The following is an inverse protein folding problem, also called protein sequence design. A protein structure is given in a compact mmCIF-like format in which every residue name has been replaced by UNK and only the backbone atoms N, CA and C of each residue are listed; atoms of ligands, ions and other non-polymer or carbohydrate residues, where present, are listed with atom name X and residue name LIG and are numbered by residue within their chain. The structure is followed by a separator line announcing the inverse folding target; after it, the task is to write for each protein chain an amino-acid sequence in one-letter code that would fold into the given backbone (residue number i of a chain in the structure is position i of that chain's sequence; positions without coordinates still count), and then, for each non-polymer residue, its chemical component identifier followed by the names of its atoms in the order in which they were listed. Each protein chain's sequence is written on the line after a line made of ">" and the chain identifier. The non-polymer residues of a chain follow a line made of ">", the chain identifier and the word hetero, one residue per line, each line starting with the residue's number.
data_IF_601169313073
#
_entry.id   IF_601169313073
#
_cell.length_a   1.000
_cell.length_b   1.000
_cell.length_c   1.000
_cell.angle_alpha   90.00
_cell.angle_beta   90.00
_cell.angle_gamma   90.00
#
_symmetry.space_group_name_H-M   'P 1'
#
loop_
_entity.id
_entity.type
_entity.pdbx_description
1 polymer ?
#
# COMPACT_ATOMS: atom_id res chain seq x y z
N UNK A 1 -10.38 -8.87 -22.55
CA UNK A 1 -10.17 -9.82 -23.52
C UNK A 1 -9.33 -9.05 -24.14
N UNK A 2 -9.43 -8.14 -25.16
CA UNK A 2 -9.16 -7.12 -26.11
C UNK A 2 -8.07 -6.95 -26.19
N UNK A 3 -7.70 -6.11 -25.17
CA UNK A 3 -6.37 -5.24 -24.66
C UNK A 3 -5.25 -6.67 -24.47
N UNK A 4 -5.75 -7.25 -23.53
CA UNK A 4 -5.20 -9.16 -23.41
C UNK A 4 -4.47 -9.46 -25.03
N UNK A 5 -5.35 -9.99 -25.29
CA UNK A 5 -5.09 -10.99 -26.91
C UNK A 5 -4.13 -9.82 -27.59
N UNK A 6 -4.26 -8.48 -28.14
CA UNK A 6 -3.77 -7.46 -28.65
C UNK A 6 -2.14 -6.82 -27.90
N UNK A 7 -2.37 -6.58 -26.88
CA UNK A 7 -0.60 -6.64 -26.46
C UNK A 7 0.10 -7.90 -25.50
N UNK A 8 -0.69 -8.85 -24.87
CA UNK A 8 -0.02 -9.38 -24.03
C UNK A 8 0.23 -10.90 -24.79
N UNK A 9 -0.95 -11.64 -25.18
CA UNK A 9 -0.97 -12.67 -26.06
C UNK A 9 -0.40 -12.69 -26.86
N UNK A 10 0.59 -11.78 -27.76
CA UNK A 10 1.18 -11.73 -28.77
C UNK A 10 2.63 -12.49 -28.37
N UNK A 11 3.14 -12.21 -27.11
CA UNK A 11 4.60 -12.08 -26.22
C UNK A 11 4.79 -13.30 -25.42
N UNK A 12 3.38 -14.34 -26.12
CA UNK A 12 3.62 -15.68 -25.11
C UNK A 12 3.81 -16.74 -26.39
N UNK A 13 5.06 -17.50 -26.55
CA UNK A 13 5.62 -17.65 -25.14
C UNK A 13 7.25 -17.38 -25.40
N UNK A 14 7.34 -16.12 -25.56
CA UNK A 14 8.53 -15.66 -25.11
C UNK A 14 9.39 -15.52 -23.72
N UNK A 15 10.49 -16.00 -23.60
CA UNK A 15 11.22 -15.97 -22.40
C UNK A 15 11.21 -14.48 -21.60
N UNK A 16 10.31 -14.36 -20.18
CA UNK A 16 10.40 -13.09 -19.30
C UNK A 16 11.46 -13.47 -17.98
N UNK A 17 12.03 -12.36 -17.66
CA UNK A 17 12.26 -12.16 -16.35
C UNK A 17 11.09 -12.17 -15.35
N UNK A 18 10.23 -10.99 -15.69
CA UNK A 18 9.10 -10.98 -14.94
C UNK A 18 8.26 -9.79 -15.56
N UNK A 19 7.05 -9.19 -15.02
CA UNK A 19 6.46 -8.16 -15.37
C UNK A 19 6.12 -6.69 -14.79
N UNK A 20 6.23 -5.28 -15.11
CA UNK A 20 5.90 -4.92 -14.30
C UNK A 20 4.95 -4.06 -14.80
N UNK A 21 3.77 -3.71 -13.77
CA UNK A 21 1.83 -3.43 -13.52
C UNK A 21 1.96 -1.89 -12.72
N UNK A 22 1.62 -1.00 -14.11
CA UNK A 22 1.36 0.32 -13.02
C UNK A 22 0.01 0.49 -13.49
N UNK A 23 -1.75 -0.10 -12.41
CA UNK A 23 -2.94 0.18 -13.21
C UNK A 23 -3.53 0.22 -12.06
N UNK A 24 -4.67 1.29 -12.18
CA UNK A 24 -5.63 0.93 -10.82
C UNK A 24 -6.56 1.83 -10.83
N UNK A 25 -6.46 3.02 -11.18
CA UNK A 25 -7.02 4.33 -11.43
C UNK A 25 -8.76 4.60 -11.41
N UNK A 26 -8.79 3.31 -12.88
CA UNK A 26 -10.55 2.60 -12.99
C UNK A 26 -10.57 2.40 -12.56
N UNK A 27 -10.28 1.12 -11.70
CA UNK A 27 -11.10 0.30 -10.32
C UNK A 27 -11.13 0.79 -9.23
N UNK A 28 -10.45 1.92 -9.22
CA UNK A 28 -10.70 2.76 -7.84
C UNK A 28 -12.59 2.59 -7.00
N UNK A 29 -13.29 3.03 -7.96
CA UNK A 29 -14.94 2.34 -7.50
C UNK A 29 -15.32 1.16 -7.40
N UNK A 30 -14.30 0.25 -7.13
CA UNK A 30 -14.69 -1.66 -7.60
C UNK A 30 -13.48 -2.16 -6.83
N UNK A 31 -12.43 -1.90 -5.69
CA UNK A 31 -11.90 -1.89 -5.32
C UNK A 31 -11.65 -3.31 -4.57
N UNK A 32 -13.19 -3.69 -4.24
CA UNK A 32 -13.50 -5.02 -3.78
C UNK A 32 -13.42 -5.85 -4.37
N UNK A 33 -13.95 -5.57 -5.49
CA UNK A 33 -13.65 -6.86 -7.07
C UNK A 33 -12.24 -6.92 -7.38
N UNK A 34 -11.53 -5.95 -7.34
CA UNK A 34 -10.23 -5.70 -7.22
C UNK A 34 -9.59 -6.87 -6.96
N UNK A 35 -9.33 -6.81 -5.42
CA UNK A 35 -8.82 -7.64 -4.83
C UNK A 35 -8.85 -9.18 -5.24
N UNK A 36 -10.11 -9.86 -6.14
CA UNK A 36 -10.29 -11.10 -6.97
C UNK A 36 -9.58 -10.53 -8.36
N UNK A 37 -9.36 -9.65 -9.02
CA UNK A 37 -9.37 -9.38 -10.30
C UNK A 37 -7.61 -9.83 -10.56
N UNK A 38 -6.99 -8.75 -9.64
CA UNK A 38 -5.41 -8.59 -10.03
C UNK A 38 -4.62 -9.82 -9.14
N UNK A 39 -5.03 -10.51 -8.33
CA UNK A 39 -4.17 -12.11 -8.40
C UNK A 39 -5.08 -12.61 -9.34
N UNK A 40 -6.16 -12.97 -9.76
CA UNK A 40 -6.56 -13.74 -10.73
C UNK A 40 -5.72 -13.26 -12.14
N UNK A 41 -5.42 -12.35 -12.65
CA UNK A 41 -4.02 -11.45 -13.84
C UNK A 41 -2.97 -12.23 -13.33
N UNK A 42 -2.67 -11.93 -12.44
CA UNK A 42 -1.23 -12.40 -12.35
C UNK A 42 -0.83 -13.79 -12.22
N UNK A 43 -1.79 -14.49 -11.85
CA UNK A 43 -2.07 -16.36 -11.76
C UNK A 43 -2.23 -16.39 -13.37
N UNK A 44 -3.12 -16.26 -13.45
CA UNK A 44 -3.14 -16.28 -15.33
C UNK A 44 -1.91 -16.38 -16.00
N UNK A 45 -1.47 -15.21 -16.22
CA UNK A 45 -0.09 -15.03 -17.08
C UNK A 45 0.84 -15.95 -16.52
N UNK A 46 1.14 -16.37 -15.26
CA UNK A 46 2.12 -17.17 -14.72
C UNK A 46 1.77 -18.50 -15.43
N UNK A 47 0.21 -19.23 -15.47
CA UNK A 47 -0.04 -20.14 -16.39
C UNK A 47 0.20 -20.38 -17.68
N UNK A 48 -0.23 -19.09 -18.46
CA UNK A 48 -0.02 -19.05 -19.91
C UNK A 48 1.72 -19.23 -20.22
N UNK A 49 2.81 -18.40 -19.41
CA UNK A 49 3.49 -18.33 -19.86
C UNK A 49 4.70 -19.92 -19.12
N UNK A 50 4.11 -20.05 -18.65
CA UNK A 50 4.49 -22.27 -18.11
C UNK A 50 5.96 -21.99 -17.30
N UNK A 51 6.20 -20.77 -17.13
CA UNK A 51 7.42 -20.84 -16.19
C UNK A 51 7.53 -20.04 -14.92
N UNK A 52 6.39 -20.62 -14.10
CA UNK A 52 6.36 -20.91 -12.93
C UNK A 52 5.97 -19.30 -12.46
N UNK A 53 6.22 -19.17 -11.16
CA UNK A 53 5.71 -18.35 -10.52
C UNK A 53 7.36 -16.50 -10.89
N UNK A 54 6.86 -16.64 -12.02
CA UNK A 54 7.88 -14.98 -12.58
C UNK A 54 7.34 -14.35 -11.69
N UNK A 55 8.68 -13.18 -11.72
CA UNK A 55 8.95 -11.81 -10.77
C UNK A 55 7.19 -11.04 -11.32
N UNK A 56 6.45 -10.80 -10.26
CA UNK A 56 5.79 -9.51 -10.75
C UNK A 56 5.55 -8.29 -10.00
N UNK A 57 6.19 -7.07 -10.41
CA UNK A 57 6.21 -6.52 -9.36
C UNK A 57 5.30 -4.80 -10.12
N UNK A 58 4.45 -4.33 -8.71
CA UNK A 58 3.93 -3.26 -9.16
C UNK A 58 3.38 -2.11 -8.43
N UNK A 59 2.93 -1.12 -9.33
CA UNK A 59 3.05 0.31 -8.01
C UNK A 59 1.80 0.41 -7.73
N UNK A 60 2.08 0.96 -6.22
CA UNK A 60 0.57 0.93 -5.64
C UNK A 60 -0.01 2.58 -5.64
N UNK A 61 -0.76 2.88 -5.95
CA UNK A 61 -1.52 4.06 -6.80
C UNK A 61 -0.84 5.42 -6.12
N UNK A 62 -0.23 6.27 -6.81
CA UNK A 62 -0.32 7.77 -5.37
C UNK A 62 -0.98 8.59 -5.10
N UNK A 63 -0.60 9.30 -4.25
CA UNK A 63 -1.65 10.36 -4.55
C UNK A 63 -2.62 11.10 -5.22
N UNK A 64 -3.74 11.16 -5.25
CA UNK A 64 -5.07 11.82 -5.73
C UNK A 64 -5.51 12.84 -5.19
N UNK A 65 -6.60 13.92 -5.83
CA UNK A 65 -6.99 14.48 -5.25
C UNK A 65 -7.29 15.66 -4.26
N UNK A 66 -8.42 16.09 -3.86
CA UNK A 66 -7.96 17.58 -2.41
C UNK A 66 -7.72 16.51 -1.51
N UNK A 67 -7.37 17.06 -0.57
CA UNK A 67 -6.83 16.02 1.35
C UNK A 67 -8.42 16.26 1.68
N UNK A 68 -8.69 15.30 2.20
CA UNK A 68 -9.92 15.45 3.54
C UNK A 68 -9.59 16.08 4.17
N UNK A 69 -9.92 17.18 5.23
CA UNK A 69 -9.75 17.51 6.44
C UNK A 69 -10.33 16.37 7.79
N UNK A 70 -11.06 15.62 7.51
CA UNK A 70 -11.64 14.49 8.30
C UNK A 70 -11.43 13.54 7.82
N UNK A 71 -11.20 12.00 8.73
CA UNK A 71 -10.96 10.50 8.28
C UNK A 71 -12.59 10.61 7.95
N UNK A 72 -12.38 9.62 6.53
CA UNK A 72 -13.54 9.26 5.79
C UNK A 72 -13.31 7.92 4.90
N UNK A 73 -14.52 6.98 5.14
CA UNK A 73 -14.33 6.34 3.42
C UNK A 73 -13.50 6.73 2.34
N UNK A 74 -12.94 5.82 1.63
CA UNK A 74 -12.40 6.69 0.25
C UNK A 74 -12.13 5.15 -0.23
N UNK A 75 -12.84 5.19 -2.02
CA UNK A 75 -12.34 4.26 -2.77
C UNK A 75 -11.03 3.91 -3.26
N UNK A 76 -10.37 4.97 -3.23
CA UNK A 76 -8.32 5.33 -3.70
C UNK A 76 -7.90 4.43 -2.63
N UNK A 77 -8.49 4.70 -1.19
CA UNK A 77 -7.32 4.18 -0.20
C UNK A 77 -7.62 2.53 0.00
N UNK A 78 -9.47 2.51 -0.48
CA UNK A 78 -9.64 0.56 -0.86
C UNK A 78 -9.04 0.10 -2.11
N UNK A 79 -8.17 0.89 -2.73
CA UNK A 79 -7.52 0.40 -4.25
C UNK A 79 -6.41 -0.40 -3.50
N UNK A 80 -5.83 1.13 -2.83
CA UNK A 80 -4.37 0.55 -2.53
C UNK A 80 -4.11 -0.52 -1.31
N UNK A 81 -5.50 -0.70 -0.89
CA UNK A 81 -5.52 -2.11 0.24
C UNK A 81 -5.46 -3.13 -0.86
N UNK A 82 -6.34 -3.01 -1.78
CA UNK A 82 -6.41 -4.39 -2.85
C UNK A 82 -4.83 -4.72 -3.48
N UNK A 83 -4.10 -3.67 -3.38
CA UNK A 83 -2.96 -3.54 -4.34
C UNK A 83 -1.99 -4.12 -3.17
N UNK A 84 -1.95 -4.44 -2.62
CA UNK A 84 -1.07 -4.21 -1.14
C UNK A 84 -1.53 -5.95 -1.02
N UNK A 85 -2.45 -6.48 -1.11
CA UNK A 85 -3.38 -7.69 -0.63
C UNK A 85 -2.84 -8.59 -1.68
N UNK A 86 -2.39 -8.24 -3.05
CA UNK A 86 -1.51 -9.06 -3.74
C UNK A 86 -0.18 -9.22 -3.74
N UNK A 87 0.14 -8.60 -2.58
CA UNK A 87 1.81 -9.27 -2.07
C UNK A 87 1.33 -10.46 -1.57
N UNK A 88 0.14 -11.68 -0.65
CA UNK A 88 -0.04 -12.62 -0.47
C UNK A 88 1.07 -13.77 -1.44
N UNK A 89 0.86 -13.05 -3.13
CA UNK A 89 1.56 -13.79 -4.44
C UNK A 89 2.68 -14.45 -3.96
N UNK A 90 3.34 -15.46 -4.37
CA UNK A 90 4.46 -15.47 -4.15
C UNK A 90 5.42 -14.88 -5.35
N UNK A 91 6.68 -14.31 -5.19
CA UNK A 91 7.30 -13.43 -5.97
C UNK A 91 6.89 -12.06 -6.48
N UNK A 92 5.98 -11.63 -5.71
CA UNK A 92 5.38 -10.06 -6.20
C UNK A 92 6.70 -8.50 -5.09
N UNK A 93 6.36 -8.31 -5.29
CA UNK A 93 6.37 -6.80 -5.16
C UNK A 93 6.14 -5.72 -5.51
N UNK A 94 5.99 -4.84 -4.34
CA UNK A 94 5.00 -3.78 -4.36
C UNK A 94 6.23 -1.97 -4.62
N UNK A 95 5.71 -1.12 -5.56
CA UNK A 95 6.53 0.40 -5.56
C UNK A 95 5.90 0.60 -4.58
N UNK A 96 5.43 1.48 -3.34
CA UNK A 96 4.86 2.43 -2.44
C UNK A 96 5.14 4.00 -3.21
N UNK A 97 3.69 4.48 -4.17
CA UNK A 97 4.46 5.99 -4.07
C UNK A 97 2.92 6.99 -3.59
N UNK A 98 2.58 6.71 -2.66
CA UNK A 98 1.80 7.20 -1.63
C UNK A 98 2.58 9.10 -1.68
N UNK A 99 3.56 9.43 -1.53
CA UNK A 99 4.56 10.80 -1.49
C UNK A 99 4.93 11.27 -2.09
N UNK A 100 4.57 10.67 -3.79
CA UNK A 100 5.31 11.60 -4.97
C UNK A 100 4.20 11.54 -5.90
N UNK A 101 2.68 11.83 -5.06
CA UNK A 101 1.45 12.01 -6.20
C UNK A 101 1.45 13.50 -6.46
N UNK A 102 0.21 13.76 -7.18
CA UNK A 102 -0.08 14.93 -7.27
C UNK A 102 -1.63 15.15 -7.30
N UNK A 103 -2.30 16.24 -6.20
CA UNK A 103 -3.66 16.49 -6.15
C UNK A 103 -4.21 16.85 -7.17
N UNK A 104 -3.84 17.70 -8.24
CA UNK A 104 -4.66 17.82 -9.57
C UNK A 104 -3.82 17.03 -10.62
N UNK A 105 -3.78 16.34 -10.67
CA UNK A 105 -3.00 15.04 -11.77
C UNK A 105 -3.13 13.97 -11.53
N UNK A 106 -3.58 13.52 -11.97
CA UNK A 106 -3.53 12.05 -11.62
C UNK A 106 -2.59 10.79 -12.30
N UNK A 107 -1.77 11.85 -13.10
CA UNK A 107 -0.52 11.28 -13.36
C UNK A 107 0.46 12.38 -13.50
N UNK A 108 1.01 11.55 -11.69
CA UNK A 108 2.40 12.14 -10.92
C UNK A 108 3.56 12.43 -11.98
N UNK A 109 4.44 13.27 -12.24
CA UNK A 109 5.39 13.67 -13.28
C UNK A 109 6.28 12.92 -12.58
N UNK A 110 6.93 12.66 -11.34
CA UNK A 110 7.66 12.03 -10.91
C UNK A 110 7.65 10.81 -10.96
N UNK A 111 8.02 10.35 -12.23
CA UNK A 111 7.77 8.90 -12.86
C UNK A 111 9.36 7.78 -12.43
N UNK A 112 10.47 9.27 -12.12
CA UNK A 112 11.85 8.61 -12.14
C UNK A 112 11.94 7.66 -10.99
N UNK A 113 10.92 8.17 -9.62
CA UNK A 113 10.80 7.79 -8.29
C UNK A 113 10.55 6.27 -8.10
N UNK A 114 9.06 6.14 -8.86
CA UNK A 114 8.20 4.91 -9.35
C UNK A 114 9.86 4.01 -9.64
N UNK A 115 10.34 4.41 -10.77
CA UNK A 115 10.89 3.25 -11.82
C UNK A 115 12.07 2.81 -10.89
N UNK A 116 12.66 3.96 -9.38
CA UNK A 116 13.62 3.68 -8.62
C UNK A 116 13.31 2.52 -8.02
N UNK A 117 11.93 2.63 -7.63
CA UNK A 117 11.23 2.04 -6.35
C UNK A 117 10.88 0.48 -6.77
N UNK A 118 10.26 0.43 -8.31
CA UNK A 118 10.52 -0.80 -8.75
C UNK A 118 12.04 -1.60 -9.05
N UNK A 119 12.75 -1.09 -9.42
CA UNK A 119 14.30 -1.53 -9.18
C UNK A 119 14.62 -1.96 -8.14
N UNK A 120 14.57 -1.41 -7.29
CA UNK A 120 14.75 -1.99 -5.54
C UNK A 120 13.93 -3.61 -5.42
N UNK A 121 12.51 -3.52 -6.07
CA UNK A 121 12.01 -4.63 -5.76
C UNK A 121 12.77 -5.58 -6.70
N UNK A 122 13.13 -5.28 -8.08
CA UNK A 122 13.85 -6.35 -8.96
C UNK A 122 15.23 -6.71 -8.20
N UNK A 123 16.31 -5.59 -7.60
CA UNK A 123 17.77 -5.87 -7.53
C UNK A 123 17.09 -7.07 -5.77
N UNK A 124 16.10 -7.06 -5.20
CA UNK A 124 16.15 -7.59 -4.12
C UNK A 124 15.63 -9.57 -4.33
N UNK A 125 13.81 -9.13 -4.80
CA UNK A 125 13.57 -10.33 -5.12
C UNK A 125 14.02 -11.38 -6.25
N UNK A 126 14.75 -10.46 -7.14
CA UNK A 126 14.62 -11.29 -8.85
C UNK A 126 16.50 -11.41 -8.99
N UNK A 127 16.79 -10.49 -8.31
CA UNK A 127 18.79 -10.34 -8.26
C UNK A 127 19.51 -10.79 -7.27
N UNK A 128 18.07 -10.91 -5.88
CA UNK A 128 19.21 -11.62 -4.84
C UNK A 128 20.48 -10.70 -3.95
N UNK A 129 20.00 -9.47 -4.62
CA UNK A 129 20.42 -8.09 -3.87
C UNK A 129 20.27 -7.64 -2.30
N UNK A 130 21.00 -8.08 -1.44
CA UNK A 130 20.94 -7.87 -0.15
C UNK A 130 20.88 -6.05 0.38
N UNK A 131 19.98 -5.45 0.06
CA UNK A 131 18.88 -4.05 0.40
C UNK A 131 17.79 -3.59 0.60
N UNK A 132 17.79 -2.69 1.13
CA UNK A 132 16.35 -2.04 1.55
C UNK A 132 15.45 -2.22 0.24
N UNK A 133 14.02 -2.42 0.13
CA UNK A 133 13.57 -2.43 -0.97
C UNK A 133 11.97 -1.84 -1.14
N UNK A 134 11.19 -2.52 0.53
CA UNK A 134 10.38 -2.12 0.22
C UNK A 134 10.42 -0.95 1.98
N UNK A 135 9.04 0.09 1.65
CA UNK A 135 8.85 0.53 3.18
C UNK A 135 7.94 0.00 4.00
N UNK A 136 7.53 0.24 5.16
CA UNK A 136 7.05 -0.01 6.23
C UNK A 136 5.87 -0.72 5.63
N UNK A 137 5.44 -2.51 6.45
CA UNK A 137 4.58 -2.82 5.81
C UNK A 137 3.80 -3.27 7.27
N UNK A 138 2.18 -3.12 7.37
CA UNK A 138 1.77 -3.53 8.56
C UNK A 138 1.79 -5.08 8.70
N UNK A 139 1.97 -5.24 10.23
CA UNK A 139 2.29 -6.66 10.84
C UNK A 139 1.52 -7.48 11.05
N UNK A 140 0.96 -6.33 12.79
CA UNK A 140 0.38 -6.89 13.16
C UNK A 140 -0.09 -5.30 14.72
N UNK A 141 -0.91 -5.36 15.31
CA UNK A 141 -1.28 -4.69 16.57
C UNK A 141 -1.75 -5.33 17.91
N UNK A 142 -1.19 -4.76 19.09
CA UNK A 142 -1.11 -5.10 20.38
C UNK A 142 -2.05 -3.64 20.72
N UNK A 143 -3.16 -3.64 21.67
CA UNK A 143 -4.03 -3.05 22.59
C UNK A 143 -3.42 -2.54 23.94
N UNK A 144 -2.72 -1.59 24.29
CA UNK A 144 -2.68 -1.55 25.67
C UNK A 144 -3.02 -0.35 26.67
N UNK A 145 -4.46 -0.80 27.10
CA UNK A 145 -5.02 0.30 27.45
C UNK A 145 -5.73 1.26 26.50
N UNK A 146 -5.29 2.20 26.61
CA UNK A 146 -5.95 3.49 25.34
C UNK A 146 -5.25 3.63 24.50
N UNK A 147 -4.27 2.91 23.99
CA UNK A 147 -3.13 3.17 22.66
C UNK A 147 -3.02 1.91 22.27
N UNK A 148 -3.25 1.85 20.92
CA UNK A 148 -2.88 1.04 19.91
C UNK A 148 -1.21 0.87 19.24
N UNK A 149 -0.72 -0.47 19.63
CA UNK A 149 0.68 -0.38 19.37
C UNK A 149 0.96 -1.36 18.08
N UNK A 150 1.48 -0.51 16.94
CA UNK A 150 1.58 -0.94 15.63
C UNK A 150 2.44 -1.82 15.24
N UNK A 151 3.06 -2.98 15.15
CA UNK A 151 4.13 -3.50 14.28
C UNK A 151 4.03 -3.78 12.79
N UNK A 152 5.52 -3.52 12.44
CA UNK A 152 5.90 -3.58 10.88
C UNK A 152 6.75 -3.78 10.11
N UNK A 153 6.59 -4.84 8.74
CA UNK A 153 7.70 -5.50 8.32
C UNK A 153 8.27 -4.31 7.17
N UNK A 154 9.79 -4.71 6.92
CA UNK A 154 10.55 -4.06 6.38
C UNK A 154 10.76 -2.39 7.12
N UNK A 155 11.28 -2.49 8.18
CA UNK A 155 11.72 -1.56 9.19
C UNK A 155 13.13 -0.88 8.90
N UNK A 156 13.70 -2.62 8.64
CA UNK A 156 15.46 -2.31 8.43
C UNK A 156 16.02 -1.66 10.09
N UNK A 157 17.05 -0.59 9.56
CA UNK A 157 17.29 -0.14 10.94
C UNK A 157 16.39 0.63 12.08
N UNK A 158 15.12 0.96 11.85
CA UNK A 158 14.41 1.34 12.15
C UNK A 158 13.28 1.97 11.53
N UNK A 159 11.94 2.70 12.50
CA UNK A 159 11.83 3.46 11.86
C UNK A 159 11.49 5.61 11.76
N UNK A 160 11.34 6.30 10.81
CA UNK A 160 11.24 7.47 10.94
C UNK A 160 10.05 8.37 10.07
N UNK A 161 10.37 10.22 10.38
CA UNK A 161 9.51 9.93 9.13
C UNK A 161 10.09 11.17 8.28
N UNK A 162 9.48 11.46 6.77
CA UNK A 162 9.84 12.11 6.04
C UNK A 162 9.92 13.35 7.06
N UNK A 163 11.49 14.06 6.35
CA UNK A 163 11.26 15.42 6.91
C UNK A 163 11.90 15.54 8.26
N UNK A 164 11.76 14.25 9.50
CA UNK A 164 12.13 14.74 10.65
C UNK A 164 11.21 15.40 11.07
N UNK A 165 10.09 15.39 11.09
CA UNK A 165 8.69 16.35 11.50
C UNK A 165 7.79 15.12 12.40
N UNK A 166 6.52 15.88 13.22
CA UNK A 166 5.88 14.92 13.37
C UNK A 166 5.27 13.97 12.95
N UNK A 167 5.16 12.90 13.16
CA UNK A 167 4.40 11.50 12.54
C UNK A 167 2.50 12.01 12.20
N UNK A 168 2.48 11.63 10.81
CA UNK A 168 1.16 12.23 10.70
C UNK A 168 0.34 11.19 9.99
N UNK A 169 -0.92 11.16 9.74
CA UNK A 169 -1.80 10.14 8.93
C UNK A 169 -2.27 8.83 9.73
N UNK A 170 -2.22 8.74 10.81
CA UNK A 170 -2.99 8.07 11.07
C UNK A 170 -4.30 8.75 12.24
N UNK A 171 -5.35 7.26 11.99
CA UNK A 171 -6.84 7.57 12.51
C UNK A 171 -6.74 6.88 13.27
N UNK A 172 -7.70 6.81 14.69
CA UNK A 172 -8.26 5.68 15.28
C UNK A 172 -9.75 5.40 15.35
N UNK A 173 -10.33 4.83 16.09
CA UNK A 173 -11.61 4.68 16.14
C UNK A 173 -12.10 3.61 17.88
N UNK A 174 -12.83 3.79 18.37
CA UNK A 174 -13.18 2.46 19.31
C UNK A 174 -14.71 1.35 18.89
N UNK A 175 -14.94 1.09 19.73
CA UNK A 175 -16.51 0.43 18.93
C UNK A 175 -17.58 0.68 17.97
N UNK A 176 -17.68 2.15 17.83
CA UNK A 176 -18.76 2.64 17.40
C UNK A 176 -18.44 2.89 15.72
N UNK A 177 -16.91 2.48 15.42
CA UNK A 177 -16.48 2.73 14.09
C UNK A 177 -16.71 3.99 13.62
N UNK A 178 -16.33 5.13 14.50
CA UNK A 178 -16.15 6.45 14.55
C UNK A 178 -14.88 6.90 14.03
N UNK A 179 -14.06 7.02 13.08
CA UNK A 179 -12.21 7.25 12.39
C UNK A 179 -12.51 8.95 13.46
N UNK A 180 -11.11 9.11 14.65
CA UNK A 180 -10.78 10.51 14.73
C UNK A 180 -9.12 10.27 14.08
N UNK A 181 -8.77 11.74 13.67
CA UNK A 181 -7.56 11.74 14.03
C UNK A 181 -6.95 11.25 15.02
N UNK A 182 -5.69 10.72 14.79
CA UNK A 182 -5.17 10.29 16.32
C UNK A 182 -3.33 10.69 16.15
N UNK A 183 -2.97 11.10 17.21
CA UNK A 183 -1.12 11.30 18.14
C UNK A 183 -0.71 9.74 17.89
N UNK A 184 0.61 10.09 17.27
CA UNK A 184 1.20 8.41 16.92
C UNK A 184 2.85 9.13 17.27
N UNK A 185 2.78 7.85 17.70
CA UNK A 185 4.52 8.32 17.97
C UNK A 185 5.57 7.15 17.78
N UNK A 186 6.72 7.28 17.33
CA UNK A 186 7.40 5.57 17.13
C UNK A 186 8.62 5.51 18.36
N UNK A 187 8.13 4.14 18.53
CA UNK A 187 8.52 3.71 20.09
C UNK A 187 9.54 2.20 19.55
N UNK A 188 11.09 2.92 18.86
CA UNK A 188 11.47 1.65 18.62
C UNK A 188 11.65 1.48 17.31
N UNK A 189 11.05 0.38 16.79
CA UNK A 189 10.49 -0.21 15.47
C UNK A 189 8.87 -0.37 15.33
N UNK A 190 8.25 0.60 16.70
CA UNK A 190 6.60 -0.02 16.68
C UNK A 190 6.45 1.87 15.93
N UNK A 191 4.84 2.26 16.48
CA UNK A 191 3.99 2.96 16.44
C UNK A 191 2.90 2.54 17.22
N UNK A 192 3.25 3.79 18.32
CA UNK A 192 1.89 3.75 19.55
C UNK A 192 0.84 5.15 18.85
N UNK A 193 -0.41 4.87 18.91
CA UNK A 193 -1.43 5.39 18.69
C UNK A 193 -2.26 5.75 19.47
N UNK A 194 -3.14 6.85 19.58
CA UNK A 194 -4.34 6.93 20.57
C UNK A 194 -4.92 8.55 20.29
N UNK A 195 -6.00 8.60 20.76
CA UNK A 195 -7.02 9.64 20.53
C UNK A 195 -7.50 10.49 22.09
N UNK A 196 -7.23 11.58 21.89
CA UNK A 196 -8.34 12.47 23.12
C UNK A 196 -9.75 11.73 22.93
N UNK A 197 -10.19 11.55 23.90
CA UNK A 197 -12.00 10.74 23.89
C UNK A 197 -12.07 9.57 23.14
N UNK A 198 -11.03 8.29 23.19
CA UNK A 198 -10.81 7.27 22.73
C UNK A 198 -10.48 6.66 23.98
N UNK A 199 -11.37 5.57 25.02
CA UNK A 199 -10.36 4.99 26.04
C UNK A 199 -10.29 3.46 25.44
N UNK A 200 -11.09 3.14 24.55
CA UNK A 200 -11.34 1.89 24.06
C UNK A 200 -11.02 1.76 23.00
N UNK A 201 -9.80 1.84 22.64
CA UNK A 201 -9.66 1.60 20.51
C UNK A 201 -9.68 0.49 20.63
N UNK A 202 -10.37 0.00 19.00
CA UNK A 202 -10.04 -1.26 18.54
C UNK A 202 -9.72 -1.01 16.98
N UNK A 203 -9.41 -0.15 16.58
CA UNK A 203 -8.87 0.15 15.22
C UNK A 203 -8.04 1.11 14.43
N UNK A 204 -7.11 1.31 13.90
CA UNK A 204 -6.40 1.93 13.03
C UNK A 204 -6.30 2.30 11.55
N UNK A 205 -6.09 3.23 11.05
CA UNK A 205 -5.79 3.52 9.53
C UNK A 205 -4.66 4.37 9.43
N UNK A 206 -4.04 4.03 8.17
CA UNK A 206 -2.61 4.79 8.04
C UNK A 206 -2.89 5.42 6.78
N UNK A 207 -2.92 6.76 6.76
CA UNK A 207 -2.80 7.30 4.68
C UNK A 207 -4.43 6.64 4.75
N UNK A 208 -5.51 6.32 5.15
CA UNK A 208 -6.57 6.18 4.28
C UNK A 208 -7.48 7.02 3.90
N UNK A 209 -6.96 7.53 3.11
CA UNK A 209 -7.60 9.01 1.68
C UNK A 209 -7.14 8.73 0.58
N UNK A 210 -7.58 9.50 -0.41
CA UNK A 210 -6.89 9.63 -2.30
C UNK A 210 -5.84 10.46 -2.09
N UNK A 211 -5.85 11.81 -0.61
CA UNK A 211 -4.59 12.05 -0.49
C UNK A 211 -3.87 12.37 0.82
N UNK A 212 -3.51 11.81 1.37
CA UNK A 212 -3.38 11.56 3.12
C UNK A 212 -2.32 12.67 3.08
N UNK A 213 -2.39 13.45 4.38
CA UNK A 213 -0.88 13.75 4.96
C UNK A 213 -0.17 12.55 5.98
N UNK A 214 0.95 12.14 5.06
CA UNK A 214 1.30 11.09 6.38
C UNK A 214 2.79 11.21 5.43
N UNK A 215 3.49 10.55 6.50
CA UNK A 215 5.59 10.82 6.65
C UNK A 215 5.74 9.04 7.38
N UNK A 216 5.51 8.67 7.91
CA UNK A 216 5.97 6.93 8.08
C UNK A 216 6.92 6.84 6.83
N UNK A 217 7.89 6.58 7.62
CA UNK A 217 9.28 5.87 6.45
C UNK A 217 9.94 5.17 7.42
N UNK A 218 10.95 4.30 6.89
CA UNK A 218 11.88 3.45 7.35
C UNK A 218 13.26 4.10 6.81
N UNK A 219 14.09 3.42 7.43
CA UNK A 219 15.81 4.16 7.83
C UNK A 219 16.60 4.08 6.57
N UNK A 220 15.55 3.20 5.16
CA UNK A 220 16.05 3.79 4.19
C UNK A 220 15.23 4.75 3.34
N UNK A 221 14.00 5.47 4.34
CA UNK A 221 13.56 6.65 3.77
C UNK A 221 12.01 5.95 2.48
N UNK A 222 12.20 4.83 2.68
CA UNK A 222 11.15 4.40 1.63
C UNK A 222 9.82 4.78 2.57
N UNK A 223 8.48 4.99 1.63
CA UNK A 223 7.53 5.34 2.37
C UNK A 223 6.57 4.24 2.92
N UNK A 224 5.73 4.02 4.14
CA UNK A 224 4.89 2.97 4.42
C UNK A 224 3.78 3.15 3.37
N UNK A 225 3.26 1.87 3.51
CA UNK A 225 2.19 1.64 2.52
C UNK A 225 0.97 1.86 3.44
N UNK A 226 -0.22 2.31 2.68
CA UNK A 226 -1.55 2.43 3.54
C UNK A 226 -2.32 1.28 3.68
N UNK A 227 -2.65 1.25 4.82
CA UNK A 227 -3.13 0.38 5.82
C UNK A 227 -4.48 0.26 6.71
N UNK A 228 -5.31 -0.88 7.00
CA UNK A 228 -6.35 -0.96 7.87
C UNK A 228 -6.32 -1.78 9.22
N UNK A 229 -6.35 -1.84 10.08
CA UNK A 229 -6.48 -3.00 11.15
C UNK A 229 -7.93 -3.40 11.27
N UNK A 230 -9.24 -2.82 10.93
CA UNK A 230 -10.05 -2.77 11.00
C UNK A 230 -10.68 -3.97 9.60
N UNK A 231 -11.90 -5.04 10.10
CA UNK A 231 -12.47 -5.88 9.03
C UNK A 231 -13.87 -5.11 8.29
N UNK A 232 -14.04 -3.72 8.93
CA UNK A 232 -15.23 -3.11 8.55
C UNK A 232 -15.65 -3.33 7.46
N UNK A 233 -16.88 -3.05 6.94
CA UNK A 233 -17.33 -3.29 5.27
C UNK A 233 -16.32 -2.08 4.25
N UNK A 234 -16.42 -2.61 3.08
CA UNK A 234 -15.75 -0.89 2.54
C UNK A 234 -16.92 -0.53 1.69
N UNK A 235 -16.73 0.63 1.72
CA UNK A 235 -17.81 1.23 0.58
C UNK A 235 -17.62 0.75 -1.05
N UNK A 236 -16.75 0.24 -1.50
CA UNK A 236 -16.69 -0.91 -2.60
C UNK A 236 -17.12 -2.33 -2.37
N UNK A 237 -17.71 -2.64 -1.13
CA UNK A 237 -18.06 -4.04 -1.12
C UNK A 237 -19.68 -4.21 -1.65
N UNK A 238 -19.93 -5.41 -2.29
CA UNK A 238 -21.64 -5.75 -2.75
C UNK A 238 -22.30 -5.25 -1.19
N UNK A 239 -23.42 -5.10 -1.50
CA UNK A 239 -24.52 -5.57 -0.75
C UNK A 239 -25.06 -6.94 -0.12
#
# INVERSE_FOLDING_TARGET
>A
TVLYNGMIHPLVPFTIRGAIWYQGESNAGRAYQYRTLFPAMITDWRKEWGQGDFPFLFVQLANYQKRNETPVEDTWAELREAQAMALELPNTGMAVTIDIGDALDIHPGNKQDVGKRLALNALALVYGKDLPYSGPIYAGMEVSGNVIELSFDHVYDGLSTAGGVELKGFSICGEDGRFVWADADIYGDKVLVSAPGISDPVAVRYAWSSNPECNLVNSAGLPASPFRTDRFRGITEPD
#
